data_IF_564112132642
#
_entry.id   IF_564112132642
#
_cell.length_a   1.000
_cell.length_b   1.000
_cell.length_c   1.000
_cell.angle_alpha   90.00
_cell.angle_beta   90.00
_cell.angle_gamma   90.00
#
_symmetry.space_group_name_H-M   'P 1'
#
loop_
_entity.id
_entity.type
_entity.pdbx_description
1 polymer ?
#
# COMPACT_ATOMS: atom_id res chain seq x y z
N UNK A 1 -8.37 9.13 -1.67
CA UNK A 1 -7.38 10.16 -2.07
C UNK A 1 -6.11 8.60 -1.48
N UNK A 2 -5.41 8.46 -3.23
CA UNK A 2 -4.04 8.35 -2.64
C UNK A 2 -3.05 8.78 -2.91
N UNK A 3 -1.70 9.01 -2.28
CA UNK A 3 -0.64 9.68 -2.31
C UNK A 3 0.73 8.82 -3.26
N UNK A 4 0.77 8.87 -4.11
CA UNK A 4 1.27 8.07 -4.98
C UNK A 4 3.42 8.58 -5.02
N UNK A 5 3.80 9.57 -3.96
CA UNK A 5 4.91 10.18 -3.95
C UNK A 5 4.77 10.37 -2.45
N UNK A 6 4.50 9.57 -1.12
CA UNK A 6 4.85 10.01 -0.34
C UNK A 6 5.56 10.24 0.93
N UNK A 7 6.95 9.64 0.51
CA UNK A 7 8.10 10.29 1.12
C UNK A 7 8.89 11.63 0.18
N UNK A 8 7.83 12.15 -0.52
CA UNK A 8 8.00 13.77 -0.71
C UNK A 8 7.02 14.87 -0.52
N UNK A 9 7.78 15.77 0.37
CA UNK A 9 6.34 17.18 0.12
C UNK A 9 6.63 17.50 -0.96
N UNK A 10 5.46 18.23 -0.77
CA UNK A 10 4.90 19.24 -2.16
C UNK A 10 5.58 19.81 -3.11
N UNK A 11 6.67 20.56 -2.28
CA UNK A 11 7.41 21.64 -2.70
C UNK A 11 8.56 20.98 -3.44
N UNK A 12 9.02 19.42 -2.83
CA UNK A 12 10.36 18.59 -3.14
C UNK A 12 9.45 17.89 -4.34
N UNK A 13 8.53 17.61 -4.38
CA UNK A 13 7.62 16.88 -5.39
C UNK A 13 7.79 18.10 -6.67
N UNK A 14 7.52 19.65 -6.56
CA UNK A 14 7.76 20.43 -7.61
C UNK A 14 8.71 20.48 -8.33
N UNK A 15 10.06 20.35 -7.68
CA UNK A 15 11.30 20.65 -7.82
C UNK A 15 11.81 19.43 -8.74
N UNK A 16 10.97 18.46 -8.40
CA UNK A 16 11.53 17.20 -9.03
C UNK A 16 10.95 17.04 -10.64
N UNK A 17 9.35 17.79 -10.45
CA UNK A 17 9.26 17.64 -11.95
C UNK A 17 9.24 18.72 -13.16
N UNK A 18 10.00 19.99 -12.54
CA UNK A 18 10.76 21.10 -12.81
C UNK A 18 12.13 20.40 -13.78
N UNK A 19 12.68 19.50 -12.40
CA UNK A 19 13.79 18.41 -13.40
C UNK A 19 13.36 17.72 -14.65
N UNK A 20 12.73 17.37 -14.46
CA UNK A 20 12.51 16.01 -15.30
C UNK A 20 11.28 16.55 -16.62
N UNK A 21 11.18 18.03 -16.25
CA UNK A 21 10.91 18.93 -17.60
C UNK A 21 11.47 19.23 -18.71
N UNK A 22 12.58 20.28 -17.70
CA UNK A 22 13.83 20.46 -18.49
C UNK A 22 14.64 19.39 -19.03
N UNK A 23 15.09 17.94 -18.35
CA UNK A 23 15.27 17.04 -19.41
C UNK A 23 14.64 16.95 -20.22
N UNK A 24 13.67 16.77 -20.27
CA UNK A 24 12.53 16.05 -21.40
C UNK A 24 11.72 17.46 -22.16
N UNK A 25 11.87 18.58 -22.12
CA UNK A 25 11.59 19.98 -22.43
C UNK A 25 11.15 19.70 -24.20
N UNK A 26 12.02 18.63 -24.96
CA UNK A 26 11.84 18.39 -26.44
C UNK A 26 10.59 17.39 -26.82
N UNK A 27 10.53 16.75 -25.58
CA UNK A 27 9.86 15.23 -25.71
C UNK A 27 8.44 15.94 -25.57
N UNK A 28 7.55 14.81 -25.62
CA UNK A 28 5.90 14.96 -25.84
C UNK A 28 5.53 13.96 -23.97
N UNK A 29 4.51 15.12 -23.81
CA UNK A 29 4.26 15.25 -22.50
C UNK A 29 4.44 13.68 -21.76
N UNK A 30 3.46 12.85 -22.52
CA UNK A 30 3.21 11.34 -22.55
C UNK A 30 4.16 10.29 -22.60
N UNK A 31 5.79 11.00 -23.40
CA UNK A 31 6.97 10.18 -22.95
C UNK A 31 8.03 10.77 -21.93
N UNK A 32 7.41 11.85 -21.15
CA UNK A 32 8.11 12.54 -20.04
C UNK A 32 7.95 12.70 -18.66
N UNK A 33 7.25 11.27 -18.23
CA UNK A 33 6.74 11.13 -16.96
C UNK A 33 7.39 9.77 -16.84
N UNK A 34 8.04 9.13 -17.37
CA UNK A 34 8.28 7.61 -16.99
C UNK A 34 9.30 7.23 -15.79
N UNK A 35 9.79 8.40 -15.90
CA UNK A 35 10.86 8.26 -14.29
C UNK A 35 10.27 8.56 -13.16
N UNK A 36 8.60 8.90 -12.90
CA UNK A 36 7.78 9.53 -11.92
C UNK A 36 6.92 7.91 -11.49
N UNK A 37 6.16 7.30 -12.46
CA UNK A 37 5.52 6.53 -12.49
C UNK A 37 5.52 5.13 -13.34
N UNK A 38 5.27 3.99 -12.60
CA UNK A 38 5.28 2.88 -13.31
C UNK A 38 4.44 2.64 -14.59
N UNK A 39 4.76 2.00 -15.41
CA UNK A 39 4.86 2.30 -16.74
C UNK A 39 2.85 1.83 -16.81
N UNK A 40 1.92 1.29 -16.49
CA UNK A 40 0.94 1.21 -16.14
C UNK A 40 0.00 2.29 -15.61
N UNK A 41 0.60 3.17 -15.54
CA UNK A 41 -0.01 4.71 -14.24
C UNK A 41 -0.02 5.51 -15.10
N UNK A 42 1.08 5.90 -16.23
CA UNK A 42 1.31 6.95 -17.37
C UNK A 42 -0.13 7.18 -18.03
N UNK A 43 -0.65 6.05 -19.11
CA UNK A 43 -1.98 6.61 -19.31
C UNK A 43 -2.97 6.92 -18.46
N UNK A 44 -3.33 6.61 -17.39
CA UNK A 44 -4.35 6.90 -16.43
C UNK A 44 -3.68 8.79 -15.88
N UNK A 45 -2.45 8.84 -15.44
CA UNK A 45 -2.21 10.14 -14.76
C UNK A 45 -2.19 10.79 -16.21
N UNK A 46 -2.19 10.25 -17.46
CA UNK A 46 -2.34 11.40 -18.49
C UNK A 46 -4.13 11.96 -18.69
N UNK A 47 -4.75 11.31 -18.98
CA UNK A 47 -5.90 11.16 -18.82
C UNK A 47 -6.85 12.41 -17.75
N UNK A 48 -6.31 11.97 -16.61
CA UNK A 48 -6.77 12.32 -15.21
C UNK A 48 -6.17 14.18 -15.37
N UNK A 49 -4.77 14.36 -16.12
CA UNK A 49 -4.63 15.48 -15.54
C UNK A 49 -4.89 16.83 -16.81
N UNK A 50 -5.77 15.89 -17.63
CA UNK A 50 -6.47 16.75 -18.49
C UNK A 50 -5.14 17.64 -19.59
N UNK A 51 -4.00 17.30 -19.91
CA UNK A 51 -2.73 17.62 -20.29
C UNK A 51 -2.88 16.53 -21.63
N UNK A 52 -2.71 17.43 -22.92
CA UNK A 52 -2.73 17.05 -24.25
C UNK A 52 -1.67 16.15 -24.13
N UNK A 53 -1.14 14.71 -23.99
CA UNK A 53 -0.50 13.53 -24.42
C UNK A 53 0.73 14.07 -25.56
N UNK A 54 0.75 15.02 -26.33
CA UNK A 54 1.41 15.06 -27.67
C UNK A 54 2.05 16.57 -27.18
N UNK A 55 1.37 17.51 -26.39
CA UNK A 55 1.71 18.64 -26.10
C UNK A 55 3.45 18.81 -25.58
N UNK A 56 3.89 19.56 -26.04
CA UNK A 56 5.61 19.56 -25.90
C UNK A 56 5.71 20.04 -24.33
N UNK A 57 6.98 19.25 -23.40
CA UNK A 57 6.57 19.68 -22.35
C UNK A 57 7.43 21.01 -21.75
N UNK A 58 8.19 21.66 -23.05
CA UNK A 58 8.55 23.19 -22.90
C UNK A 58 6.83 24.18 -22.50
N UNK A 59 5.76 23.78 -23.06
CA UNK A 59 4.62 24.22 -23.71
C UNK A 59 3.64 23.64 -22.07
N UNK A 60 4.19 22.87 -21.39
CA UNK A 60 3.33 22.79 -19.85
C UNK A 60 3.45 24.20 -19.42
N UNK A 61 2.01 24.27 -18.97
CA UNK A 61 1.49 25.58 -17.85
C UNK A 61 1.98 25.61 -16.62
N UNK A 62 2.35 25.99 -15.76
CA UNK A 62 2.42 26.14 -14.28
C UNK A 62 0.89 25.67 -13.80
N UNK A 63 0.30 26.19 -14.35
CA UNK A 63 -1.51 25.90 -13.69
C UNK A 63 -1.59 24.20 -13.92
N UNK A 64 -0.95 23.68 -15.04
CA UNK A 64 -0.91 22.17 -15.57
C UNK A 64 -0.23 21.61 -15.05
N UNK A 65 1.21 21.86 -14.91
CA UNK A 65 2.63 21.16 -13.37
C UNK A 65 0.98 21.41 -11.98
N UNK A 66 0.78 22.16 -11.86
CA UNK A 66 0.78 22.08 -10.49
C UNK A 66 -0.66 21.26 -10.54
N UNK A 67 -1.37 21.01 -11.39
CA UNK A 67 -3.13 19.86 -11.60
C UNK A 67 -1.93 18.44 -11.35
N UNK A 68 -1.30 18.57 -12.18
CA UNK A 68 -0.17 17.24 -12.19
C UNK A 68 0.16 16.84 -10.87
N UNK A 69 0.95 18.07 -10.09
CA UNK A 69 1.14 18.02 -8.75
C UNK A 69 0.63 17.12 -7.80
N UNK A 70 -0.43 18.07 -7.63
CA UNK A 70 -1.77 17.73 -7.07
C UNK A 70 -2.37 16.06 -7.45
N UNK A 71 -2.39 15.74 -8.69
CA UNK A 71 -2.58 15.04 -8.97
C UNK A 71 -1.78 13.63 -8.42
N UNK A 72 -0.35 13.71 -8.33
CA UNK A 72 0.41 12.81 -7.20
C UNK A 72 0.15 12.89 -6.16
N UNK A 73 -0.16 13.62 -5.48
CA UNK A 73 -0.57 13.81 -4.19
C UNK A 73 -1.99 13.19 -3.43
N UNK A 74 -2.19 13.44 -4.48
CA UNK A 74 -3.99 13.05 -4.08
C UNK A 74 -4.49 12.49 -4.94
N UNK A 75 -4.30 11.56 -5.43
CA UNK A 75 -5.02 10.54 -6.76
C UNK A 75 -6.36 10.12 -5.90
N UNK A 76 -7.49 10.50 -7.01
CA UNK A 76 -8.81 10.41 -6.37
C UNK A 76 -9.01 8.60 -6.93
N UNK A 77 -9.71 7.70 -6.10
CA UNK A 77 -9.94 6.57 -6.22
C UNK A 77 -11.21 6.59 -5.75
N UNK A 78 -12.36 6.04 -6.47
CA UNK A 78 -13.43 5.40 -6.16
C UNK A 78 -13.90 4.27 -5.57
N UNK A 79 -14.21 4.27 -3.71
CA UNK A 79 -14.07 2.49 -3.33
C UNK A 79 -15.89 2.21 -3.38
N UNK A 80 -15.84 0.81 -4.27
CA UNK A 80 -17.33 0.39 -4.18
C UNK A 80 -17.44 -0.58 -3.38
N UNK A 81 -16.50 -0.73 -2.36
CA UNK A 81 -17.78 -1.88 -1.64
C UNK A 81 -15.88 -2.63 -1.41
N UNK A 82 -16.48 -3.72 -0.54
CA UNK A 82 -14.59 -4.98 -0.39
C UNK A 82 -15.39 -5.56 -1.51
N UNK A 83 -13.94 -6.20 -1.82
CA UNK A 83 -13.97 -7.98 -2.71
C UNK A 83 -14.58 -8.88 -1.65
N UNK A 84 -15.24 -9.85 -2.90
CA UNK A 84 -15.87 -10.67 -1.57
C UNK A 84 -14.80 -11.73 -1.02
N UNK A 85 -14.87 -13.05 -0.35
CA UNK A 85 -14.30 -13.85 0.43
C UNK A 85 -13.37 -14.35 -0.12
N UNK A 86 -13.82 -14.73 -1.75
CA UNK A 86 -12.90 -15.41 -2.17
C UNK A 86 -11.72 -14.68 -2.75
N UNK A 87 -11.67 -13.45 -2.13
CA UNK A 87 -9.91 -12.16 -2.36
C UNK A 87 -9.14 -12.04 -1.09
N UNK A 88 -10.12 -12.51 0.23
CA UNK A 88 -9.38 -12.49 1.20
C UNK A 88 -8.04 -13.15 1.57
N UNK A 89 -7.25 -12.37 2.16
CA UNK A 89 -6.32 -12.97 2.76
C UNK A 89 -5.48 -13.51 3.71
N UNK A 90 -6.77 -12.49 4.74
CA UNK A 90 -6.43 -13.45 6.26
C UNK A 90 -7.49 -12.70 7.33
N UNK A 91 -8.01 -13.31 7.73
CA UNK A 91 -9.12 -13.28 8.69
C UNK A 91 -8.73 -12.16 9.81
N UNK A 92 -9.48 -10.99 10.10
CA UNK A 92 -9.24 -10.57 11.00
C UNK A 92 -10.28 -10.06 12.52
N UNK A 93 -9.78 -10.24 13.52
CA UNK A 93 -10.28 -10.27 14.75
C UNK A 93 -10.70 -11.82 15.01
N UNK A 94 -10.83 -12.47 16.07
CA UNK A 94 -10.97 -13.98 16.94
C UNK A 94 -10.45 -14.08 18.09
N UNK A 95 -9.83 -14.74 19.03
CA UNK A 95 -9.55 -14.81 20.40
C UNK A 95 -8.45 -14.04 20.45
N UNK A 96 -8.57 -12.66 21.51
CA UNK A 96 -8.25 -11.85 22.20
C UNK A 96 -6.43 -12.43 22.91
N UNK A 97 -5.47 -11.69 22.40
CA UNK A 97 -4.39 -12.18 22.08
C UNK A 97 -4.11 -11.68 24.03
N UNK A 98 -4.81 -11.08 24.66
CA UNK A 98 -4.75 -10.36 26.09
C UNK A 98 -4.82 -11.75 27.08
N UNK A 99 -5.73 -12.43 26.30
CA UNK A 99 -6.52 -13.86 27.07
C UNK A 99 -5.67 -14.87 27.29
N UNK A 100 -4.20 -15.39 25.87
CA UNK A 100 -3.60 -16.24 26.33
C UNK A 100 -2.53 -15.65 26.67
N UNK A 101 -1.61 -16.37 26.78
CA UNK A 101 -0.45 -16.64 27.97
C UNK A 101 0.98 -16.37 26.44
N UNK A 102 1.90 -15.51 26.03
CA UNK A 102 2.42 -15.48 25.22
C UNK A 102 3.74 -16.40 25.32
N UNK A 103 4.07 -17.45 26.26
CA UNK A 103 4.97 -18.19 26.64
C UNK A 103 4.63 -19.49 25.95
N UNK A 104 3.59 -19.90 25.92
CA UNK A 104 3.11 -21.28 26.06
C UNK A 104 1.98 -21.20 24.81
N UNK A 105 1.25 -19.85 24.77
CA UNK A 105 -0.08 -20.34 23.85
C UNK A 105 -0.93 -20.58 24.82
N UNK A 106 -1.75 -21.00 25.81
CA UNK A 106 -2.29 -21.64 26.51
C UNK A 106 -3.28 -20.60 26.99
N UNK A 107 -4.64 -20.54 27.45
CA UNK A 107 -5.64 -19.68 27.68
C UNK A 107 -5.09 -19.43 29.05
N UNK A 108 -5.70 -18.75 29.45
CA UNK A 108 -5.57 -17.50 30.77
C UNK A 108 -6.45 -17.87 31.76
N UNK A 109 -7.47 -18.48 30.57
CA UNK A 109 -9.12 -18.50 31.22
C UNK A 109 -9.50 -20.10 32.00
N UNK A 110 -9.23 -20.67 30.82
CA UNK A 110 -9.19 -22.09 31.05
C UNK A 110 -7.66 -22.90 30.61
N UNK A 111 -7.23 -23.97 31.30
CA UNK A 111 -6.25 -24.67 31.92
C UNK A 111 -6.50 -25.74 30.87
N UNK A 112 -5.36 -25.97 29.74
CA UNK A 112 -5.01 -27.11 28.81
C UNK A 112 -5.71 -26.79 27.65
N UNK A 113 -6.57 -25.58 27.38
CA UNK A 113 -6.51 -25.01 26.02
C UNK A 113 -5.59 -24.09 25.33
N UNK A 114 -5.17 -24.23 24.67
CA UNK A 114 -4.17 -23.50 22.92
C UNK A 114 -4.41 -23.14 22.30
N UNK A 115 -4.29 -21.79 21.76
CA UNK A 115 -4.47 -21.26 20.42
C UNK A 115 -3.25 -21.19 19.48
N UNK A 116 -3.45 -21.53 18.51
CA UNK A 116 -2.53 -20.80 17.22
C UNK A 116 -2.87 -20.78 16.22
N UNK A 117 -2.15 -19.81 15.28
CA UNK A 117 -2.41 -19.14 14.03
C UNK A 117 -3.90 -18.15 14.16
N UNK A 118 -4.43 -18.40 12.85
CA UNK A 118 -5.75 -17.27 12.14
C UNK A 118 -6.63 -17.15 13.37
N UNK A 119 -6.75 -18.11 14.07
CA UNK A 119 -7.80 -18.18 15.39
C UNK A 119 -7.61 -17.06 16.15
N UNK A 120 -6.22 -16.73 16.25
CA UNK A 120 -5.59 -15.34 17.25
C UNK A 120 -5.96 -14.29 16.49
N UNK A 121 -6.71 -13.18 17.50
CA UNK A 121 -6.75 -11.78 17.34
C UNK A 121 -5.58 -11.38 17.05
N UNK A 122 -4.99 -11.69 16.04
CA UNK A 122 -3.55 -11.12 15.47
C UNK A 122 -3.52 -10.69 13.95
N UNK A 123 -3.66 -9.68 13.18
CA UNK A 123 -3.01 -9.32 11.21
C UNK A 123 -2.17 -8.54 11.57
N UNK A 124 -1.23 -9.06 10.44
CA UNK A 124 0.00 -8.39 10.22
C UNK A 124 -0.27 -7.84 8.59
N UNK A 125 0.39 -7.08 8.06
CA UNK A 125 0.70 -6.88 6.35
C UNK A 125 0.84 -8.32 5.59
N UNK A 126 0.42 -8.07 4.63
CA UNK A 126 0.82 -8.99 3.44
C UNK A 126 2.12 -9.17 3.24
N UNK A 127 2.96 -10.09 2.86
CA UNK A 127 4.42 -10.81 2.66
C UNK A 127 4.88 -11.74 3.19
N UNK A 128 4.04 -12.69 4.12
CA UNK A 128 4.65 -14.02 4.61
C UNK A 128 4.17 -13.55 6.28
N UNK A 129 4.18 -13.06 6.39
CA UNK A 129 4.21 -12.49 8.14
C UNK A 129 3.18 -13.21 8.87
N UNK A 130 1.62 -13.24 8.05
CA UNK A 130 0.65 -14.20 9.01
C UNK A 130 0.41 -15.38 9.29
N UNK A 131 1.90 -16.45 8.00
CA UNK A 131 2.64 -17.33 7.80
C UNK A 131 3.07 -17.45 8.84
N UNK A 132 4.07 -16.79 9.30
CA UNK A 132 5.30 -16.96 10.66
C UNK A 132 4.57 -16.76 11.45
N UNK A 133 3.56 -16.10 11.77
CA UNK A 133 2.96 -16.00 13.31
C UNK A 133 1.97 -17.22 13.55
N UNK A 134 1.22 -17.99 12.39
CA UNK A 134 0.76 -19.19 12.45
C UNK A 134 1.73 -20.44 13.13
N UNK A 135 2.90 -20.24 12.44
CA UNK A 135 4.12 -21.53 12.54
C UNK A 135 4.71 -21.38 13.76
N UNK A 136 5.08 -20.26 13.83
CA UNK A 136 5.28 -20.08 15.28
C UNK A 136 4.46 -19.70 17.09
N UNK A 137 3.77 -19.47 16.64
CA UNK A 137 2.21 -19.92 17.57
C UNK A 137 2.38 -21.44 17.49
N UNK A 138 1.65 -22.16 16.55
CA UNK A 138 1.66 -23.27 16.06
C UNK A 138 2.63 -24.32 17.02
N UNK A 139 4.17 -24.08 16.52
CA UNK A 139 5.21 -24.69 16.65
C UNK A 139 5.00 -24.71 18.95
N UNK A 140 4.95 -23.05 19.18
CA UNK A 140 4.93 -22.82 20.66
C UNK A 140 3.59 -23.59 21.51
N UNK A 141 2.51 -23.59 21.10
CA UNK A 141 1.42 -24.19 21.52
C UNK A 141 1.47 -25.95 21.45
N UNK A 142 2.01 -26.55 20.49
CA UNK A 142 2.57 -27.78 20.15
C UNK A 142 3.59 -28.50 21.28
N UNK A 143 4.60 -27.64 21.37
CA UNK A 143 5.31 -28.03 22.43
C UNK A 143 5.14 -27.59 23.74
N UNK A 144 4.12 -26.71 24.05
CA UNK A 144 3.49 -26.46 25.47
C UNK A 144 2.40 -27.39 26.28
N UNK A 145 1.64 -27.85 24.54
CA UNK A 145 0.66 -28.91 25.05
C UNK A 145 1.16 -30.23 25.85
N UNK A 146 2.06 -30.78 24.75
CA UNK A 146 3.04 -32.32 25.14
C UNK A 146 3.65 -32.50 27.01
N UNK A 147 3.54 -31.22 27.14
CA UNK A 147 4.47 -31.10 28.31
C UNK A 147 3.46 -31.30 29.41
#
# INVERSE_FOLDING_TARGET
>A
YIDLKPALTQEALDKRLLREFEEAKNKQFKNSINKLLPAKMIPVIIELSGIDPDKKVNEISKEERNRLLMLFKKLPVTLNGPRGYNEAIITKGGVKVKEINPSTMESKLVNGLYFAGEVLDLDAYTGGFNLQIAWSTGYLAGTSAAV
#
